data_IF_189440790079
#
_entry.id   IF_189440790079
#
_cell.length_a   1.000
_cell.length_b   1.000
_cell.length_c   1.000
_cell.angle_alpha   90.00
_cell.angle_beta   90.00
_cell.angle_gamma   90.00
#
_symmetry.space_group_name_H-M   'P 1'
#
loop_
_entity.id
_entity.type
_entity.pdbx_description
1 polymer ?
#
# COMPACT_ATOMS: atom_id res chain seq x y z
N UNK A 1 5.07 -15.71 -26.25
CA UNK A 1 5.23 -16.53 -25.83
C UNK A 1 4.16 -16.73 -24.49
N UNK A 2 3.83 -18.06 -24.13
CA UNK A 2 2.69 -18.13 -22.62
C UNK A 2 3.46 -19.08 -21.83
N UNK A 3 3.59 -18.36 -20.71
CA UNK A 3 4.07 -19.58 -19.63
C UNK A 3 2.49 -19.39 -18.73
N UNK A 4 2.89 -21.21 -18.18
CA UNK A 4 1.60 -21.72 -17.88
C UNK A 4 2.10 -22.36 -16.38
N UNK A 5 1.11 -22.37 -14.74
CA UNK A 5 1.33 -23.12 -14.20
C UNK A 5 3.09 -22.42 -13.32
N UNK A 6 2.91 -21.19 -13.46
CA UNK A 6 3.76 -20.34 -13.07
C UNK A 6 3.75 -20.14 -10.93
N UNK A 7 5.00 -20.78 -10.48
CA UNK A 7 4.17 -21.13 -8.56
C UNK A 7 5.78 -20.18 -8.73
N UNK A 8 5.99 -19.14 -7.50
CA UNK A 8 7.19 -18.59 -7.03
C UNK A 8 6.54 -18.70 -5.15
N UNK A 9 7.68 -18.95 -4.54
CA UNK A 9 7.53 -19.51 -3.29
C UNK A 9 8.57 -18.59 -2.74
N UNK A 10 8.97 -18.21 -1.86
CA UNK A 10 10.30 -17.53 -0.84
C UNK A 10 9.86 -17.53 0.75
N UNK A 11 10.81 -18.38 1.12
CA UNK A 11 10.96 -17.95 2.78
C UNK A 11 11.46 -16.66 3.30
N UNK A 12 11.48 -15.91 4.58
CA UNK A 12 12.54 -15.32 5.24
C UNK A 12 13.01 -13.88 4.19
N UNK A 13 12.00 -13.33 3.16
CA UNK A 13 11.96 -12.31 2.27
C UNK A 13 12.33 -10.96 2.97
N UNK A 14 13.67 -10.47 2.92
CA UNK A 14 13.61 -8.90 3.07
C UNK A 14 13.87 -7.95 2.03
N UNK A 15 13.58 -7.19 2.15
CA UNK A 15 13.99 -5.74 0.96
C UNK A 15 14.34 -4.54 1.70
N UNK A 16 15.80 -4.23 0.86
CA UNK A 16 16.28 -2.55 1.59
C UNK A 16 16.26 -2.09 0.55
N UNK A 17 16.34 -0.77 0.89
CA UNK A 17 16.50 -0.14 0.45
C UNK A 17 18.00 0.66 -0.11
N UNK A 18 18.35 0.83 -1.13
CA UNK A 18 20.02 1.25 -1.61
C UNK A 18 20.53 2.09 -0.49
N UNK A 19 21.66 1.35 -0.05
CA UNK A 19 22.60 2.44 0.71
C UNK A 19 22.22 2.52 2.37
N UNK A 20 21.07 1.47 2.39
CA UNK A 20 20.43 1.27 4.34
C UNK A 20 20.35 -0.02 4.56
N UNK A 21 21.24 -0.49 5.63
CA UNK A 21 21.24 -1.46 6.23
C UNK A 21 20.13 -2.29 6.78
N UNK A 22 18.73 -1.68 6.82
CA UNK A 22 17.67 -1.76 7.64
C UNK A 22 16.51 -2.12 6.22
N UNK A 23 15.90 -3.45 6.58
CA UNK A 23 14.84 -3.70 5.78
C UNK A 23 13.92 -2.85 5.84
N UNK A 24 13.32 -2.42 4.70
CA UNK A 24 11.82 -1.94 4.94
C UNK A 24 10.37 -2.91 4.73
N UNK A 25 10.86 -3.59 4.32
CA UNK A 25 9.80 -4.56 4.21
C UNK A 25 10.30 -6.34 4.43
N UNK A 26 9.74 -7.22 5.13
CA UNK A 26 10.15 -8.26 5.89
C UNK A 26 8.49 -9.52 5.63
N UNK A 27 8.83 -10.41 5.16
CA UNK A 27 7.64 -11.21 5.13
C UNK A 27 8.40 -13.13 5.10
N UNK A 28 8.26 -13.56 6.34
CA UNK A 28 8.65 -15.30 6.99
C UNK A 28 7.99 -15.94 5.28
N UNK A 29 7.05 -15.75 4.83
CA UNK A 29 6.36 -16.46 3.51
C UNK A 29 5.83 -15.25 2.61
N UNK A 30 5.97 -15.31 1.07
CA UNK A 30 5.86 -15.36 0.16
C UNK A 30 5.57 -16.06 -0.65
N UNK A 31 4.12 -16.13 -1.33
CA UNK A 31 3.49 -17.73 -2.28
C UNK A 31 2.62 -16.73 -2.95
N UNK A 32 3.18 -17.07 -4.32
CA UNK A 32 2.61 -17.04 -6.05
C UNK A 32 2.16 -17.78 -6.59
N UNK A 33 1.00 -17.77 -6.74
CA UNK A 33 0.40 -18.76 -8.26
C UNK A 33 -0.17 -18.17 -9.15
N UNK A 34 0.63 -18.37 -10.38
CA UNK A 34 -0.27 -17.67 -11.64
C UNK A 34 -0.22 -19.15 -12.73
N UNK A 35 -1.29 -19.24 -12.70
CA UNK A 35 -1.56 -20.09 -13.97
C UNK A 35 -1.18 -20.39 -15.31
N UNK A 36 -1.33 -18.48 -15.97
CA UNK A 36 -1.43 -18.37 -17.00
C UNK A 36 -0.39 -17.18 -16.67
N UNK A 37 0.28 -16.45 -17.70
CA UNK A 37 1.28 -15.49 -17.87
C UNK A 37 1.42 -15.54 -19.59
N UNK A 38 0.57 -14.67 -20.34
CA UNK A 38 0.43 -14.27 -21.90
C UNK A 38 1.22 -12.52 -22.29
N UNK A 39 2.86 -13.20 -22.51
CA UNK A 39 3.23 -11.95 -22.85
C UNK A 39 2.97 -11.61 -24.17
N UNK A 40 2.45 -12.33 -25.14
CA UNK A 40 1.98 -11.37 -26.73
C UNK A 40 0.76 -11.01 -26.50
N UNK A 41 -0.61 -11.37 -25.51
CA UNK A 41 -1.59 -11.08 -25.38
C UNK A 41 -1.40 -9.60 -24.35
N UNK A 42 -0.44 -9.43 -23.27
CA UNK A 42 0.09 -8.89 -22.77
C UNK A 42 -0.94 -8.76 -21.67
N UNK A 43 -1.39 -10.42 -20.49
CA UNK A 43 -1.68 -10.56 -19.74
C UNK A 43 -1.37 -11.69 -19.15
N UNK A 44 -1.92 -11.25 -17.12
CA UNK A 44 -1.44 -12.04 -15.86
C UNK A 44 -2.58 -12.24 -15.73
N UNK A 45 -2.27 -13.80 -15.37
CA UNK A 45 -3.44 -14.16 -14.37
C UNK A 45 -3.05 -14.65 -13.29
N UNK A 46 -3.11 -14.26 -11.67
CA UNK A 46 -2.34 -14.57 -10.59
C UNK A 46 -3.88 -15.03 -9.54
N UNK A 47 -3.88 -16.62 -9.70
CA UNK A 47 -5.00 -17.08 -8.76
C UNK A 47 -4.57 -16.85 -7.52
N UNK A 48 -3.68 -16.52 -7.08
CA UNK A 48 -2.92 -16.10 -5.47
C UNK A 48 -1.95 -15.27 -5.07
N UNK A 49 -1.76 -14.26 -4.40
CA UNK A 49 -1.10 -13.75 -3.88
C UNK A 49 -0.79 -13.99 -2.36
N UNK A 50 0.01 -14.05 -1.73
CA UNK A 50 -0.03 -14.56 -0.58
C UNK A 50 1.63 -13.86 0.39
N UNK A 51 1.62 -12.96 1.59
CA UNK A 51 2.68 -12.44 2.16
C UNK A 51 2.04 -12.68 3.69
N UNK A 52 2.78 -12.80 4.65
CA UNK A 52 2.31 -13.71 5.57
C UNK A 52 3.45 -13.65 6.76
N UNK A 53 3.60 -13.22 8.11
CA UNK A 53 4.27 -12.87 9.28
C UNK A 53 5.58 -12.03 8.83
N UNK A 54 5.17 -10.58 8.71
CA UNK A 54 5.98 -10.10 8.13
C UNK A 54 6.11 -8.28 9.04
N UNK A 55 6.71 -7.08 8.35
CA UNK A 55 6.80 -6.20 9.05
C UNK A 55 7.00 -4.95 8.05
N UNK A 56 6.62 -3.74 7.91
CA UNK A 56 6.77 -2.94 6.98
C UNK A 56 7.31 -1.72 7.60
N UNK A 57 8.53 -1.01 6.90
CA UNK A 57 8.82 0.21 8.41
C UNK A 57 8.61 1.84 6.95
N UNK A 58 7.75 2.34 7.42
CA UNK A 58 6.92 3.60 6.42
C UNK A 58 7.87 4.92 6.75
N UNK A 59 8.92 5.51 6.07
CA UNK A 59 9.64 6.98 7.13
C UNK A 59 8.91 8.14 5.83
N UNK A 60 8.28 9.27 6.16
CA UNK A 60 8.61 10.29 5.67
C UNK A 60 9.66 11.18 6.50
N UNK A 61 10.58 11.84 5.62
CA UNK A 61 11.62 12.51 5.96
C UNK A 61 11.07 13.65 6.52
N UNK A 62 11.89 14.95 6.93
CA UNK A 62 12.10 16.66 7.51
C UNK A 62 11.08 16.99 6.18
N UNK A 63 11.32 16.86 4.80
CA UNK A 63 11.33 17.08 3.48
C UNK A 63 10.02 17.33 2.98
N UNK A 64 8.68 15.86 4.10
CA UNK A 64 8.32 15.19 3.32
C UNK A 64 8.37 14.06 2.48
N UNK A 65 9.80 13.56 2.27
CA UNK A 65 10.03 12.45 1.46
C UNK A 65 9.65 10.86 1.54
N UNK A 66 8.98 10.16 1.24
CA UNK A 66 8.53 8.96 1.42
C UNK A 66 9.67 7.85 0.93
N UNK A 67 10.28 7.45 2.33
CA UNK A 67 11.32 6.39 1.86
C UNK A 67 10.92 5.18 0.64
N UNK A 68 9.68 4.91 0.63
CA UNK A 68 9.49 4.33 -0.21
C UNK A 68 9.34 4.79 -2.26
N UNK A 69 9.14 5.58 -1.77
CA UNK A 69 9.00 6.81 -3.11
C UNK A 69 10.40 5.74 -4.21
N UNK A 70 11.61 5.85 -3.69
CA UNK A 70 12.27 4.59 -4.71
C UNK A 70 11.93 3.74 -5.56
N UNK A 71 11.59 2.93 -4.79
CA UNK A 71 10.98 1.40 -5.10
C UNK A 71 10.14 2.06 -6.64
N UNK A 72 9.42 2.76 -6.19
CA UNK A 72 8.10 3.34 -7.70
C UNK A 72 8.65 4.10 -8.94
N UNK A 73 10.09 5.15 -8.85
CA UNK A 73 10.27 6.03 -9.40
C UNK A 73 11.23 5.19 -10.39
N UNK A 74 10.91 5.28 -12.20
CA UNK A 74 11.57 4.74 -13.26
C UNK A 74 12.91 5.18 -12.61
N UNK A 75 13.79 4.51 -13.49
CA UNK A 75 15.07 5.30 -13.10
C UNK A 75 15.46 5.67 -14.32
N UNK A 76 15.18 7.25 -14.49
CA UNK A 76 15.39 7.72 -15.65
C UNK A 76 16.79 7.60 -15.94
N UNK A 77 17.13 7.24 -17.25
CA UNK A 77 18.74 7.36 -17.21
C UNK A 77 19.53 8.68 -16.72
N UNK A 78 20.27 8.83 -15.98
CA UNK A 78 21.07 9.87 -15.43
C UNK A 78 21.74 10.41 -17.00
N UNK A 79 20.85 11.66 -17.39
CA UNK A 79 21.49 12.29 -18.59
C UNK A 79 23.01 12.63 -17.74
N UNK A 80 24.04 12.05 -18.70
CA UNK A 80 25.59 12.21 -18.18
C UNK A 80 25.47 13.48 -19.32
N UNK A 81 26.14 14.71 -18.20
CA UNK A 81 26.18 16.08 -18.58
C UNK A 81 27.64 16.06 -19.62
N UNK A 82 27.38 16.08 -21.01
CA UNK A 82 28.76 15.68 -22.28
C UNK A 82 28.18 14.92 -23.01
N UNK A 83 27.30 15.27 -23.87
CA UNK A 83 27.38 15.49 -25.34
C UNK A 83 26.91 16.47 -26.24
N UNK A 84 27.74 17.05 -27.03
CA UNK A 84 27.48 18.38 -27.97
C UNK A 84 26.04 17.92 -28.70
N UNK A 85 25.47 18.86 -28.96
CA UNK A 85 23.68 19.13 -29.69
C UNK A 85 24.47 18.73 -30.73
N UNK A 86 23.56 17.38 -31.61
CA UNK A 86 23.98 17.57 -33.16
C UNK A 86 22.06 18.46 -33.65
N UNK A 87 22.47 18.95 -35.14
CA UNK A 87 21.42 19.64 -35.68
C UNK A 87 19.93 18.84 -35.66
N UNK A 88 18.90 19.74 -35.75
CA UNK A 88 17.47 19.21 -35.29
C UNK A 88 17.34 17.90 -36.93
N UNK A 89 16.57 17.09 -36.05
CA UNK A 89 16.83 15.47 -36.74
C UNK A 89 15.03 15.95 -36.72
N UNK A 90 13.98 15.46 -37.80
CA UNK A 90 12.84 14.88 -37.86
C UNK A 90 12.22 14.31 -36.86
N UNK A 91 11.12 15.20 -36.13
CA UNK A 91 10.25 14.82 -35.00
C UNK A 91 9.94 13.46 -35.56
N UNK A 92 10.57 11.89 -34.64
CA UNK A 92 10.12 10.69 -34.67
C UNK A 92 8.56 10.77 -34.57
N UNK A 93 8.32 9.96 -35.90
CA UNK A 93 6.15 9.90 -35.52
C UNK A 93 5.82 8.99 -34.26
N UNK A 94 4.78 9.78 -33.85
CA UNK A 94 4.56 9.74 -32.92
C UNK A 94 4.57 8.10 -32.33
N UNK A 95 5.51 7.38 -31.37
CA UNK A 95 4.92 5.87 -30.76
C UNK A 95 4.04 5.94 -29.98
N UNK A 96 3.04 4.89 -31.35
CA UNK A 96 1.65 4.24 -30.89
C UNK A 96 1.74 3.56 -29.70
N UNK A 97 1.37 4.46 -28.32
CA UNK A 97 1.39 3.97 -27.35
C UNK A 97 0.87 2.02 -27.34
N UNK A 98 2.13 1.37 -26.77
CA UNK A 98 1.63 0.22 -26.40
C UNK A 98 0.16 -0.15 -25.72
N UNK A 99 -0.07 -1.25 -26.11
CA UNK A 99 -1.50 -1.68 -24.86
C UNK A 99 -1.41 -1.89 -23.56
N UNK A 100 -2.55 -1.98 -22.92
CA UNK A 100 -2.37 -1.88 -21.41
C UNK A 100 -2.13 -3.40 -21.19
N UNK A 101 -1.00 -3.21 -20.07
CA UNK A 101 -0.63 -4.97 -19.90
C UNK A 101 -1.88 -5.30 -18.83
N UNK A 102 -2.88 -6.00 -18.61
CA UNK A 102 -3.62 -6.48 -17.94
C UNK A 102 -3.22 -7.63 -16.46
N UNK A 103 -3.59 -7.29 -15.62
CA UNK A 103 -3.28 -8.16 -14.46
C UNK A 103 -4.25 -8.19 -13.73
N UNK A 104 -4.73 -9.36 -13.53
CA UNK A 104 -6.04 -10.31 -12.35
C UNK A 104 -5.29 -11.17 -11.63
N UNK A 105 -6.25 -10.83 -10.46
CA UNK A 105 -5.44 -10.83 -8.98
C UNK A 105 -6.54 -11.59 -8.35
N UNK A 106 -7.30 -12.79 -8.19
CA UNK A 106 -8.34 -14.05 -7.81
C UNK A 106 -8.08 -13.47 -6.61
N UNK A 107 -6.94 -13.29 -5.54
CA UNK A 107 -6.96 -13.48 -4.35
C UNK A 107 -5.66 -12.88 -3.78
N UNK A 108 -5.92 -11.88 -2.91
CA UNK A 108 -4.44 -11.26 -2.53
C UNK A 108 -5.03 -11.56 -0.71
N UNK A 109 -3.95 -11.86 -0.17
CA UNK A 109 -4.01 -12.48 1.26
C UNK A 109 -2.55 -11.69 1.48
N UNK A 110 -2.90 -10.70 2.97
CA UNK A 110 -1.60 -10.49 3.60
C UNK A 110 -2.06 -10.83 4.72
N UNK A 111 -1.50 -11.72 5.82
CA UNK A 111 -1.54 -12.07 7.06
C UNK A 111 -0.49 -11.93 7.82
N UNK A 112 -0.86 -11.10 9.35
CA UNK A 112 -0.04 -10.54 10.16
C UNK A 112 1.39 -9.92 9.80
N UNK A 113 0.98 -9.03 9.15
CA UNK A 113 2.13 -8.41 8.79
C UNK A 113 2.15 -7.22 9.65
N UNK A 114 3.16 -6.76 10.18
CA UNK A 114 3.51 -5.25 10.98
C UNK A 114 3.08 -4.46 10.53
N UNK A 115 3.52 -2.96 10.71
CA UNK A 115 3.10 -1.47 10.72
C UNK A 115 4.11 -0.74 11.06
N UNK A 116 4.87 0.11 10.91
CA UNK A 116 5.68 1.34 11.60
C UNK A 116 5.75 2.02 10.87
N UNK A 117 5.04 3.94 11.16
CA UNK A 117 5.06 4.61 10.36
C UNK A 117 5.67 5.89 11.06
N UNK A 118 7.13 6.29 10.84
CA UNK A 118 7.71 7.35 11.18
C UNK A 118 7.30 8.41 10.20
N UNK A 119 7.02 9.28 10.70
CA UNK A 119 6.05 10.99 9.94
C UNK A 119 7.49 11.74 10.48
N UNK A 120 8.61 12.30 10.42
CA UNK A 120 8.80 13.40 10.51
C UNK A 120 8.95 14.50 10.04
N UNK A 121 7.76 14.93 8.69
CA UNK A 121 7.68 15.97 8.18
C UNK A 121 7.37 16.85 8.79
N UNK A 122 6.74 16.87 9.93
CA UNK A 122 5.87 17.63 10.93
C UNK A 122 6.99 17.74 12.37
N UNK A 123 6.47 19.53 12.44
CA UNK A 123 7.39 20.17 14.04
C UNK A 123 7.34 19.12 14.95
N UNK A 124 5.93 18.37 15.19
CA UNK A 124 6.40 17.36 16.23
C UNK A 124 5.81 16.04 15.23
N UNK A 125 7.13 14.78 15.25
CA UNK A 125 6.53 13.96 14.69
C UNK A 125 5.85 12.98 15.24
N UNK A 126 4.73 12.62 14.20
CA UNK A 126 3.87 11.53 14.53
C UNK A 126 4.55 9.90 13.96
N UNK A 127 4.19 9.07 14.96
CA UNK A 127 4.10 7.56 14.92
C UNK A 127 3.07 7.00 14.83
N UNK A 128 2.77 5.93 13.83
CA UNK A 128 1.54 4.96 14.00
C UNK A 128 2.03 3.93 13.58
N UNK A 129 1.24 2.81 14.55
CA UNK A 129 1.71 1.62 14.99
C UNK A 129 1.15 0.71 14.49
N UNK A 130 1.45 -0.70 13.75
CA UNK A 130 0.01 -1.44 13.72
C UNK A 130 0.72 -2.86 14.17
N UNK A 131 0.02 -3.88 14.83
CA UNK A 131 0.77 -5.23 15.15
C UNK A 131 0.90 -6.01 13.95
N UNK A 132 -0.65 -6.02 13.65
CA UNK A 132 -0.68 -7.22 12.21
C UNK A 132 -1.76 -6.16 11.62
N UNK A 133 -1.43 -6.83 10.40
CA UNK A 133 -2.33 -6.12 9.04
C UNK A 133 -2.44 -7.70 8.97
N UNK A 134 -4.09 -7.97 8.77
CA UNK A 134 -4.92 -8.83 7.94
C UNK A 134 -5.99 -8.19 7.07
N UNK A 135 -5.66 -8.65 6.12
CA UNK A 135 -5.97 -8.04 3.90
C UNK A 135 -6.18 -9.17 3.67
N UNK A 136 -7.65 -9.00 2.67
CA UNK A 136 -8.09 -10.27 1.54
C UNK A 136 -8.61 -9.19 0.50
N UNK A 137 -8.58 -9.23 -0.76
CA UNK A 137 -8.99 -8.83 -1.81
C UNK A 137 -8.74 -8.83 -2.99
N UNK A 138 -9.45 -8.55 -4.03
CA UNK A 138 -9.52 -9.00 -5.43
C UNK A 138 -8.94 -7.82 -6.09
N UNK A 139 -7.76 -7.62 -7.39
CA UNK A 139 -7.64 -7.37 -7.95
C UNK A 139 -7.41 -7.07 -9.39
N UNK A 140 -8.34 -6.40 -10.37
CA UNK A 140 -7.77 -5.87 -12.09
C UNK A 140 -6.88 -4.63 -12.05
N UNK A 141 -6.16 -4.83 -12.68
CA UNK A 141 -4.99 -3.87 -13.11
C UNK A 141 -4.75 -3.41 -14.27
N UNK A 142 -4.47 -2.55 -14.72
CA UNK A 142 -4.10 -2.00 -16.12
C UNK A 142 -2.75 -1.04 -15.91
N UNK A 143 -1.42 -1.65 -16.29
CA UNK A 143 -0.14 -0.97 -16.84
C UNK A 143 0.17 -0.40 -17.66
N UNK A 144 0.40 0.68 -18.01
CA UNK A 144 0.50 1.09 -19.67
C UNK A 144 0.25 2.86 -19.76
N UNK A 145 -0.12 3.54 -20.82
CA UNK A 145 0.15 4.79 -20.97
C UNK A 145 -1.09 5.76 -20.03
N UNK A 146 -2.06 4.85 -20.23
CA UNK A 146 -3.36 4.96 -19.60
C UNK A 146 -3.49 4.08 -17.96
N UNK A 147 -3.11 4.88 -17.05
CA UNK A 147 -2.99 3.57 -15.53
C UNK A 147 -4.76 4.02 -15.35
N UNK A 148 -5.23 3.96 -15.78
CA UNK A 148 -7.26 4.36 -14.97
C UNK A 148 -7.50 2.77 -14.21
N UNK A 149 -6.81 1.95 -14.98
CA UNK A 149 -7.70 0.63 -15.17
C UNK A 149 -7.60 -0.03 -13.61
N UNK A 150 -7.18 0.50 -12.86
CA UNK A 150 -7.24 -0.19 -11.50
C UNK A 150 -8.30 -0.50 -10.46
N UNK A 151 -8.89 -1.62 -10.25
CA UNK A 151 -9.58 -2.14 -9.77
C UNK A 151 -9.56 -3.03 -8.14
N UNK A 152 -10.39 -2.62 -7.38
CA UNK A 152 -10.09 -3.51 -5.97
C UNK A 152 -11.40 -3.82 -5.59
N UNK A 153 -11.51 -5.15 -5.16
CA UNK A 153 -13.05 -5.20 -5.02
C UNK A 153 -12.79 -6.55 -3.51
N UNK A 154 -13.78 -6.84 -2.78
CA UNK A 154 -13.94 -7.58 -1.68
C UNK A 154 -13.43 -7.73 -0.56
N UNK A 155 -12.54 -5.76 -0.67
CA UNK A 155 -11.81 -5.56 0.45
C UNK A 155 -12.32 -5.70 1.84
N UNK A 156 -11.87 -6.96 2.72
CA UNK A 156 -12.03 -6.92 3.60
C UNK A 156 -10.73 -7.15 4.51
N UNK A 157 -10.54 -6.20 5.92
CA UNK A 157 -9.14 -5.95 6.52
C UNK A 157 -9.88 -5.62 8.46
N UNK A 158 -8.51 -6.12 8.95
CA UNK A 158 -8.02 -6.05 10.86
C UNK A 158 -6.81 -5.76 10.43
N UNK A 159 -6.91 -4.99 11.42
CA UNK A 159 -5.66 -3.69 12.19
C UNK A 159 -5.47 -4.11 13.13
N UNK A 160 -4.93 -4.90 14.20
CA UNK A 160 -4.35 -5.35 15.42
C UNK A 160 -3.55 -4.20 15.98
N UNK A 161 -4.26 -3.73 17.11
CA UNK A 161 -2.98 -3.37 18.25
C UNK A 161 -2.75 -1.40 17.20
N UNK A 162 -3.67 -0.98 16.71
CA UNK A 162 -3.40 0.25 15.97
C UNK A 162 -3.27 1.46 17.47
N UNK A 163 -2.07 2.36 16.89
CA UNK A 163 -1.76 3.42 17.94
C UNK A 163 -0.82 4.18 17.14
N UNK A 164 -1.58 5.49 17.50
CA UNK A 164 -0.71 6.70 16.49
C UNK A 164 -0.22 7.94 17.96
N UNK A 165 0.74 8.24 17.69
CA UNK A 165 1.16 8.92 19.18
C UNK A 165 2.16 9.79 18.74
N UNK A 166 2.32 10.97 19.44
CA UNK A 166 3.50 12.22 18.95
C UNK A 166 4.81 11.86 19.33
N UNK A 167 5.50 11.47 18.77
CA UNK A 167 7.14 11.67 19.19
C UNK A 167 7.43 10.42 20.05
N UNK A 168 8.09 10.36 21.31
CA UNK A 168 7.75 9.47 22.43
C UNK A 168 6.58 9.70 23.91
N UNK A 169 5.59 10.60 23.01
CA UNK A 169 4.86 10.95 24.45
C UNK A 169 3.86 9.39 24.77
N UNK A 170 4.34 9.70 26.30
CA UNK A 170 3.23 8.35 26.91
C UNK A 170 1.86 8.05 26.56
N UNK A 171 1.18 9.06 26.57
CA UNK A 171 0.01 8.37 25.97
C UNK A 171 -0.25 8.75 24.38
N UNK A 172 -0.78 7.42 23.85
CA UNK A 172 -0.61 7.75 22.54
C UNK A 172 -2.40 8.82 22.20
N UNK A 173 -2.44 9.60 20.99
CA UNK A 173 -3.66 10.18 20.26
C UNK A 173 -4.21 9.24 20.24
N UNK A 174 -4.31 8.12 19.95
CA UNK A 174 -5.48 7.62 18.98
C UNK A 174 -4.99 5.76 19.57
N UNK A 175 -5.98 5.39 19.98
CA UNK A 175 -5.53 3.71 20.32
C UNK A 175 -6.84 2.75 19.98
N UNK A 176 -6.65 1.65 19.25
CA UNK A 176 -7.35 1.04 19.48
C UNK A 176 -6.78 -0.60 18.92
N UNK A 177 -7.72 -1.49 19.84
CA UNK A 177 -7.11 -2.76 19.75
C UNK A 177 -7.37 -3.55 18.27
N UNK A 178 -9.10 -2.69 17.68
CA UNK A 178 -8.96 -3.23 16.58
C UNK A 178 -9.65 -2.81 15.36
N UNK A 179 -9.36 -1.86 14.57
CA UNK A 179 -10.09 -1.62 12.98
C UNK A 179 -10.22 -2.35 12.37
N UNK A 180 -11.44 -2.53 11.96
CA UNK A 180 -11.53 -3.40 10.98
C UNK A 180 -12.59 -3.00 9.61
N UNK A 181 -12.57 -3.33 8.55
CA UNK A 181 -13.30 -2.70 7.05
C UNK A 181 -13.88 -3.89 6.03
N UNK A 182 -14.59 -4.14 5.53
CA UNK A 182 -15.24 -5.18 5.54
C UNK A 182 -15.96 -4.80 3.91
N UNK A 183 -16.36 -5.62 2.78
CA UNK A 183 -16.88 -4.90 1.91
C UNK A 183 -16.81 -3.85 0.54
N UNK A 184 -15.30 -3.47 1.13
CA UNK A 184 -14.76 -2.50 0.51
C UNK A 184 -14.43 -2.62 -1.13
N UNK A 185 -14.45 -1.42 -2.04
CA UNK A 185 -14.68 -1.61 -3.59
C UNK A 185 -13.26 -0.52 -3.12
N UNK A 186 -12.82 -0.17 -4.58
CA UNK A 186 -11.93 0.91 -4.77
C UNK A 186 -11.62 0.96 -6.56
N UNK A 187 -11.92 2.06 -6.78
CA UNK A 187 -11.92 2.19 -8.03
C UNK A 187 -10.47 3.63 -8.53
N UNK A 188 -9.47 3.28 -9.11
CA UNK A 188 -8.54 4.44 -8.92
C UNK A 188 -8.47 5.58 -10.07
N UNK A 189 -9.52 4.63 -11.31
CA UNK A 189 -9.92 5.53 -12.58
C UNK A 189 -10.82 6.82 -11.98
N UNK A 190 -12.29 6.01 -11.63
CA UNK A 190 -12.96 6.77 -11.02
C UNK A 190 -12.56 7.21 -9.99
N UNK A 191 -11.44 7.06 -9.21
CA UNK A 191 -11.16 7.72 -7.72
C UNK A 191 -12.40 7.59 -6.84
N UNK A 192 -13.01 6.43 -6.71
CA UNK A 192 -13.72 6.04 -5.75
C UNK A 192 -13.59 5.00 -4.85
N UNK A 193 -14.42 5.15 -3.50
CA UNK A 193 -13.86 4.27 -2.98
C UNK A 193 -14.90 4.11 -2.01
N UNK A 194 -15.67 2.57 -1.70
CA UNK A 194 -16.62 2.56 -1.00
C UNK A 194 -16.64 1.47 0.35
N UNK A 195 -16.99 1.15 0.87
CA UNK A 195 -17.25 0.26 2.45
C UNK A 195 -18.39 0.28 3.24
N UNK A 196 -18.98 -1.26 3.15
CA UNK A 196 -19.87 -1.46 3.48
C UNK A 196 -19.86 -1.35 5.25
N UNK A 197 -18.64 -1.59 6.07
CA UNK A 197 -18.59 -1.80 7.19
C UNK A 197 -17.06 -1.05 7.55
N UNK A 198 -17.22 -0.40 8.19
CA UNK A 198 -16.15 0.22 9.24
C UNK A 198 -16.77 -0.20 11.05
N UNK A 199 -15.44 -0.89 11.52
CA UNK A 199 -15.97 -0.86 12.64
C UNK A 199 -14.33 -1.01 13.62
N UNK A 200 -14.79 -0.73 14.99
CA UNK A 200 -13.84 -0.10 15.98
C UNK A 200 -14.12 -1.14 17.28
N UNK A 201 -12.95 -1.87 18.19
CA UNK A 201 -13.15 -2.31 19.62
C UNK A 201 -12.15 -2.18 19.73
N UNK A 202 -12.45 -1.59 21.34
CA UNK A 202 -11.74 -0.91 22.40
C UNK A 202 -10.83 0.43 22.30
N UNK A 203 -11.35 1.05 21.26
CA UNK A 203 -10.90 2.43 21.19
C UNK A 203 -10.63 3.51 21.98
N UNK A 204 -9.64 4.69 21.83
CA UNK A 204 -9.85 5.28 22.83
C UNK A 204 -8.70 6.90 21.83
N UNK A 205 -9.42 7.51 22.05
CA UNK A 205 -8.87 9.18 21.90
C UNK A 205 -8.44 10.08 22.78
N UNK A 206 -7.14 10.43 22.87
CA UNK A 206 -6.81 11.47 23.68
C UNK A 206 -7.18 12.94 23.14
N UNK A 207 -7.87 13.45 23.54
CA UNK A 207 -8.09 15.35 23.29
C UNK A 207 -7.35 15.94 23.30
N UNK A 208 -7.14 16.71 22.91
CA UNK A 208 -6.14 17.60 22.61
C UNK A 208 -6.51 18.55 24.11
N UNK A 209 -5.53 18.82 25.28
CA UNK A 209 -5.33 19.79 26.17
C UNK A 209 -5.63 21.49 25.70
N UNK A 210 -6.77 21.88 25.98
CA UNK A 210 -7.11 22.97 25.32
C UNK A 210 -8.75 23.61 24.79
N UNK A 211 -9.58 22.36 24.72
CA UNK A 211 -11.09 22.83 25.83
C UNK A 211 -11.32 21.91 26.81
N UNK A 212 -11.79 22.55 27.91
CA UNK A 212 -12.35 21.88 29.25
C UNK A 212 -13.29 20.91 28.70
N UNK A 213 -13.44 19.91 29.87
CA UNK A 213 -14.11 18.82 30.18
C UNK A 213 -14.34 17.45 29.80
N UNK A 214 -13.85 16.75 30.69
CA UNK A 214 -14.33 14.87 30.82
C UNK A 214 -13.76 13.94 29.66
N UNK A 215 -13.06 13.04 30.01
CA UNK A 215 -12.94 11.69 29.81
C UNK A 215 -13.78 10.74 29.25
N UNK A 216 -14.24 10.80 28.02
CA UNK A 216 -15.29 10.20 27.55
C UNK A 216 -14.56 8.43 27.63
N UNK A 217 -14.67 7.60 27.86
CA UNK A 217 -14.06 6.56 27.53
C UNK A 217 -15.50 6.31 26.11
N UNK A 218 -15.28 5.96 24.81
CA UNK A 218 -16.02 5.68 24.22
C UNK A 218 -16.20 4.39 23.34
N UNK A 219 -17.09 3.05 24.34
CA UNK A 219 -17.22 2.22 24.28
C UNK A 219 -18.63 2.24 23.35
N UNK A 220 -18.09 2.03 21.97
CA UNK A 220 -19.46 1.86 21.11
C UNK A 220 -19.18 1.31 20.01
N UNK A 221 -19.52 0.32 19.33
CA UNK A 221 -19.24 -0.29 18.12
C UNK A 221 -20.11 0.61 17.31
N UNK A 222 -19.20 1.81 16.77
CA UNK A 222 -20.12 2.55 15.92
C UNK A 222 -19.93 2.02 14.37
N UNK A 223 -20.76 1.51 13.58
CA UNK A 223 -20.81 1.01 12.28
C UNK A 223 -21.04 2.64 11.14
N UNK A 224 -19.97 3.06 11.05
CA UNK A 224 -19.95 4.15 9.93
C UNK A 224 -20.23 3.25 8.72
N UNK A 225 -21.78 3.76 7.83
CA UNK A 225 -21.88 3.71 6.93
C UNK A 225 -20.94 4.71 6.06
N UNK A 226 -20.39 3.86 5.39
CA UNK A 226 -19.54 5.37 4.38
C UNK A 226 -20.92 5.39 3.15
N UNK A 227 -21.75 6.62 3.16
CA UNK A 227 -22.48 7.03 2.73
C UNK A 227 -21.82 7.13 0.76
N UNK A 228 -22.13 6.62 -0.20
CA UNK A 228 -22.14 6.76 -2.02
C UNK A 228 -21.77 8.49 -1.69
N UNK A 229 -20.66 8.99 -2.09
CA UNK A 229 -20.45 9.82 -2.98
C UNK A 229 -20.12 10.19 -4.41
#
# INVERSE_FOLDING_TARGET
MILEGLHVSSADLALKLPKTDRAFFQAKKLDLEAPRFDLAAGELHVARLLLADGAVDVRLDDGGGLNLQQVVRPTLPEKSPGKKTPAPAVPPPPATAAPPFKIRIDAVDVNNIAVDLDDRSRKTPIRATIAGVDLHLQAELAAGADTGGTVLRKITSALRDFRIQRDRAAAPLFAAETLSAEGGECDLGARSFSLERLALARGGIDRYPGQNAAAGRAGAAESIAAGRQ
#
